data_IF_951588972702
#
_entry.id   IF_951588972702
#
_cell.length_a   1.000
_cell.length_b   1.000
_cell.length_c   1.000
_cell.angle_alpha   90.00
_cell.angle_beta   90.00
_cell.angle_gamma   90.00
#
_symmetry.space_group_name_H-M   'P 1'
#
loop_
_entity.id
_entity.type
_entity.pdbx_description
1 polymer ?
#
# COMPACT_ATOMS: atom_id res chain seq x y z
N UNK A 1 2.63 -18.71 -34.04
CA UNK A 1 2.00 -18.93 -33.03
C UNK A 1 1.02 -17.33 -33.09
N UNK A 2 -0.09 -17.46 -32.90
CA UNK A 2 -1.14 -16.37 -33.17
C UNK A 2 -1.27 -15.88 -31.40
N UNK A 3 -0.65 -14.75 -31.58
CA UNK A 3 -1.40 -14.02 -30.29
C UNK A 3 -3.15 -13.86 -29.96
N UNK A 4 -3.18 -14.28 -29.26
CA UNK A 4 -5.16 -14.43 -29.06
C UNK A 4 -5.49 -13.13 -29.02
N UNK A 5 -6.58 -12.61 -28.87
CA UNK A 5 -6.70 -10.78 -28.69
C UNK A 5 -6.63 -10.48 -27.05
N UNK A 6 -6.20 -9.21 -27.00
CA UNK A 6 -5.42 -8.83 -25.80
C UNK A 6 -6.79 -8.78 -25.23
N UNK A 7 -7.33 -9.54 -23.71
CA UNK A 7 -8.20 -9.12 -23.03
C UNK A 7 -8.45 -7.84 -23.12
N UNK A 8 -9.67 -6.87 -22.86
CA UNK A 8 -9.21 -5.92 -22.62
C UNK A 8 -9.07 -5.82 -21.14
N UNK A 9 -7.83 -5.00 -20.59
CA UNK A 9 -7.62 -4.81 -19.29
C UNK A 9 -8.49 -4.47 -18.35
N UNK A 10 -8.80 -5.39 -17.23
CA UNK A 10 -9.76 -5.19 -16.05
C UNK A 10 -9.16 -3.59 -15.53
N UNK A 11 -10.17 -3.04 -14.86
CA UNK A 11 -9.56 -1.74 -13.69
C UNK A 11 -8.62 -1.58 -13.14
N UNK A 12 -8.34 -3.34 -12.46
CA UNK A 12 -7.43 -3.74 -11.68
C UNK A 12 -6.04 -3.35 -12.15
N UNK A 13 -5.99 -3.93 -13.42
CA UNK A 13 -4.57 -3.78 -14.46
C UNK A 13 -4.23 -2.32 -14.63
N UNK A 14 -5.14 -2.31 -15.32
CA UNK A 14 -5.33 -0.83 -15.83
C UNK A 14 -4.71 0.54 -14.99
N UNK A 15 -5.51 0.02 -13.67
CA UNK A 15 -4.68 1.22 -12.69
C UNK A 15 -3.06 1.17 -12.71
N UNK A 16 -2.46 -0.08 -12.26
CA UNK A 16 -1.52 -0.34 -11.81
C UNK A 16 -0.48 -0.09 -13.36
N UNK A 17 -0.76 -0.62 -14.76
CA UNK A 17 -0.10 -0.07 -15.63
C UNK A 17 0.08 1.48 -16.03
N UNK A 18 -0.90 2.23 -15.04
CA UNK A 18 -0.96 3.55 -15.46
C UNK A 18 -0.28 4.13 -14.31
N UNK A 19 0.65 3.46 -13.49
CA UNK A 19 1.30 4.07 -12.27
C UNK A 19 2.57 3.16 -12.12
N UNK A 20 3.18 2.25 -13.35
CA UNK A 20 4.41 1.56 -12.95
C UNK A 20 5.32 2.37 -13.11
N UNK A 21 5.60 3.78 -13.67
CA UNK A 21 6.52 4.70 -13.89
C UNK A 21 7.16 5.05 -12.36
N UNK A 22 6.04 5.28 -11.24
CA UNK A 22 6.17 5.76 -10.11
C UNK A 22 6.39 4.36 -9.43
N UNK A 23 6.01 2.89 -9.86
CA UNK A 23 6.82 1.81 -8.86
C UNK A 23 8.30 1.58 -9.19
N UNK A 24 8.77 1.78 -10.69
CA UNK A 24 9.84 1.98 -10.99
C UNK A 24 11.05 3.14 -10.42
N UNK A 25 10.16 3.85 -10.50
CA UNK A 25 11.13 5.21 -9.73
C UNK A 25 11.83 4.69 -7.75
N UNK A 26 10.43 4.06 -7.57
CA UNK A 26 10.37 3.97 -6.06
C UNK A 26 11.38 2.88 -5.59
N UNK A 27 11.30 1.67 -6.67
CA UNK A 27 12.71 0.77 -6.95
C UNK A 27 13.70 1.06 -6.52
N UNK A 28 13.69 1.91 -7.11
CA UNK A 28 15.26 2.95 -7.09
C UNK A 28 16.03 3.53 -6.16
N UNK A 29 14.69 3.86 -5.53
CA UNK A 29 14.75 5.05 -3.95
C UNK A 29 16.43 4.38 -3.25
N UNK A 30 17.03 5.32 -2.67
CA UNK A 30 18.49 5.12 -1.77
C UNK A 30 17.94 4.05 -1.03
N UNK A 31 17.20 4.29 0.03
CA UNK A 31 16.37 3.33 1.08
C UNK A 31 16.15 2.12 0.15
N UNK A 32 15.55 1.15 -0.64
CA UNK A 32 15.29 0.11 -1.23
C UNK A 32 16.75 -0.47 -1.70
N UNK A 33 17.16 0.64 -2.27
CA UNK A 33 19.13 -0.10 -3.21
C UNK A 33 20.25 -0.45 -1.88
N UNK A 34 19.78 0.57 -0.79
CA UNK A 34 20.65 -0.33 0.10
C UNK A 34 20.12 -1.11 1.39
N UNK A 35 18.62 -1.22 1.25
CA UNK A 35 18.54 -2.67 1.88
C UNK A 35 18.27 -3.82 0.86
N UNK A 36 18.63 -3.77 -0.58
CA UNK A 36 19.18 -5.02 -1.40
C UNK A 36 20.73 -5.39 -1.29
N UNK A 37 21.29 -4.23 -1.01
CA UNK A 37 22.73 -4.35 -0.82
C UNK A 37 22.91 -4.86 0.27
N UNK A 38 22.11 -4.92 1.24
CA UNK A 38 22.61 -5.17 2.50
C UNK A 38 23.31 -4.50 3.48
N UNK A 39 23.47 -3.12 3.00
CA UNK A 39 24.44 -2.24 3.66
C UNK A 39 23.44 -1.29 4.43
N UNK A 40 22.05 -1.13 4.08
CA UNK A 40 21.11 -0.27 4.84
C UNK A 40 21.65 -0.19 6.41
N UNK A 41 21.29 0.88 6.81
CA UNK A 41 21.84 1.29 8.41
C UNK A 41 20.42 1.06 9.35
N UNK A 42 21.24 -0.10 10.13
CA UNK A 42 19.75 -0.66 10.70
C UNK A 42 18.68 0.15 11.94
N UNK A 43 18.99 1.53 12.19
CA UNK A 43 18.32 2.55 12.82
C UNK A 43 17.17 2.88 11.69
N UNK A 44 18.33 3.52 10.74
CA UNK A 44 17.17 3.61 9.08
C UNK A 44 15.90 2.88 9.11
N UNK A 45 16.30 1.16 9.53
CA UNK A 45 15.39 0.72 9.08
C UNK A 45 14.01 0.50 10.12
N UNK A 46 15.01 0.66 11.15
CA UNK A 46 14.00 0.42 12.27
C UNK A 46 13.18 1.97 12.43
N UNK A 47 13.50 3.03 11.81
CA UNK A 47 13.00 4.51 11.89
C UNK A 47 11.94 3.82 10.60
N UNK A 48 11.71 3.28 9.83
CA UNK A 48 11.15 3.11 8.67
C UNK A 48 10.32 2.23 8.79
N UNK A 49 10.08 0.90 9.73
CA UNK A 49 9.29 0.11 10.61
C UNK A 49 8.21 0.84 11.49
N UNK A 50 8.97 1.87 12.57
CA UNK A 50 7.68 2.42 13.30
C UNK A 50 6.83 3.13 12.87
N UNK A 51 7.30 3.63 11.65
CA UNK A 51 6.46 4.69 10.61
C UNK A 51 5.58 3.50 10.00
N UNK A 52 5.78 2.66 9.69
CA UNK A 52 4.45 1.80 8.84
C UNK A 52 3.84 1.28 9.91
N UNK A 53 4.31 0.98 10.70
CA UNK A 53 3.69 0.20 12.00
C UNK A 53 2.30 1.82 12.51
N UNK A 54 2.82 3.05 12.25
CA UNK A 54 1.78 4.13 12.58
C UNK A 54 0.35 4.15 11.47
N UNK A 55 1.44 3.86 10.01
CA UNK A 55 0.45 3.51 9.29
C UNK A 55 -0.46 2.28 8.63
N UNK A 56 0.15 1.29 9.96
CA UNK A 56 -1.11 0.12 9.77
C UNK A 56 -1.97 0.43 10.81
N UNK A 57 -1.79 0.45 12.05
CA UNK A 57 -2.60 1.11 12.85
C UNK A 57 -3.94 1.98 13.10
N UNK A 58 -2.98 3.22 12.25
CA UNK A 58 -3.93 4.41 11.82
C UNK A 58 -5.32 3.94 10.38
N UNK A 59 -4.54 3.06 9.29
CA UNK A 59 -5.28 2.50 8.27
C UNK A 59 -6.27 1.79 8.82
N UNK A 60 -5.97 0.86 9.91
CA UNK A 60 -6.69 -0.12 10.88
C UNK A 60 -8.39 1.32 11.03
N UNK A 61 -7.96 2.10 11.82
CA UNK A 61 -8.98 2.95 12.52
C UNK A 61 -9.72 3.68 11.34
N UNK A 62 -9.31 3.76 9.99
CA UNK A 62 -10.00 4.25 9.04
C UNK A 62 -10.90 3.14 8.41
N UNK A 63 -10.85 1.80 8.32
CA UNK A 63 -11.19 0.95 8.19
C UNK A 63 -11.91 0.20 8.53
N UNK A 64 -12.15 0.72 10.04
CA UNK A 64 -13.29 0.60 10.94
C UNK A 64 -14.47 1.48 11.29
N UNK A 65 -13.92 2.85 10.99
CA UNK A 65 -14.80 4.16 10.54
C UNK A 65 -15.39 3.61 9.40
N UNK A 66 -14.79 3.31 8.36
CA UNK A 66 -15.45 2.71 6.85
C UNK A 66 -16.78 2.02 6.91
N UNK A 67 -16.46 0.98 8.02
CA UNK A 67 -17.75 -0.13 7.98
C UNK A 67 -18.30 0.41 8.39
N UNK A 68 -18.88 1.67 9.13
CA UNK A 68 -19.83 1.94 9.51
C UNK A 68 -20.45 3.06 8.31
N UNK A 69 -20.35 3.60 6.93
CA UNK A 69 -20.87 4.20 6.28
C UNK A 69 -22.23 3.31 5.45
N UNK A 70 -22.96 3.73 4.93
CA UNK A 70 -23.73 3.49 4.11
C UNK A 70 -22.98 2.84 2.62
N UNK A 71 -23.15 1.90 2.40
CA UNK A 71 -22.41 1.56 1.07
C UNK A 71 -23.44 0.24 0.90
N UNK A 72 -22.92 -0.10 -0.74
CA UNK A 72 -23.92 -1.23 -1.34
C UNK A 72 -23.36 -2.59 -0.22
N UNK A 73 -23.56 -3.75 0.03
CA UNK A 73 -23.06 -4.94 0.19
C UNK A 73 -21.80 -5.52 -0.24
N UNK A 74 -21.64 -5.49 -0.89
CA UNK A 74 -20.05 -6.31 -1.54
C UNK A 74 -19.29 -5.35 -0.94
N UNK A 75 -18.96 -3.87 -1.07
CA UNK A 75 -18.00 -3.07 -0.42
C UNK A 75 -17.47 -3.34 1.40
N UNK A 76 -19.11 -3.20 1.43
CA UNK A 76 -19.15 -3.40 2.80
C UNK A 76 -18.53 -4.51 3.58
N UNK A 77 -18.61 -5.64 3.08
CA UNK A 77 -17.95 -7.26 2.57
C UNK A 77 -16.44 -7.30 2.67
N UNK A 78 -16.55 -6.36 1.89
CA UNK A 78 -14.75 -6.09 1.26
C UNK A 78 -14.25 -5.33 2.94
N UNK A 79 -14.79 -4.37 3.32
CA UNK A 79 -14.45 -2.89 4.27
C UNK A 79 -13.96 -4.12 5.57
N UNK A 80 -15.31 -4.90 5.99
CA UNK A 80 -15.26 -5.38 6.55
C UNK A 80 -14.08 -6.72 6.95
N UNK A 81 -13.70 -7.65 5.63
CA UNK A 81 -12.60 -8.33 5.99
C UNK A 81 -11.46 -7.48 5.91
N UNK A 82 -11.24 -6.18 5.07
CA UNK A 82 -9.71 -5.57 5.28
C UNK A 82 -9.85 -4.76 6.55
N UNK A 83 -10.66 -4.85 7.57
CA UNK A 83 -10.61 -4.33 8.27
C UNK A 83 -10.27 -5.37 9.83
N UNK A 84 -11.04 -6.72 9.58
CA UNK A 84 -10.11 -8.17 10.30
C UNK A 84 -8.63 -8.65 9.72
N UNK A 85 -8.17 -7.94 8.59
CA UNK A 85 -6.90 -8.55 8.27
C UNK A 85 -5.83 -7.99 9.08
N UNK A 86 -6.20 -6.12 8.76
CA UNK A 86 -5.69 -5.16 9.32
C UNK A 86 -5.88 -5.05 10.36
N UNK A 87 -6.27 -5.41 11.36
CA UNK A 87 -6.70 -5.62 12.81
C UNK A 87 -5.74 -6.61 13.25
N UNK A 88 -5.86 -7.83 12.52
CA UNK A 88 -5.39 -8.86 13.08
C UNK A 88 -3.50 -8.74 12.79
N UNK A 89 -3.25 -8.10 11.58
CA UNK A 89 -2.27 -7.97 11.32
C UNK A 89 -1.34 -6.51 12.64
N UNK A 90 -2.15 -5.44 12.69
CA UNK A 90 -1.84 -4.56 13.02
C UNK A 90 -1.69 -5.02 15.18
N UNK A 91 -2.53 -5.76 15.42
CA UNK A 91 -2.24 -6.57 17.17
C UNK A 91 -1.41 -7.42 17.12
N UNK A 92 -0.88 -8.21 15.75
CA UNK A 92 0.79 -9.09 15.79
C UNK A 92 1.81 -7.88 15.74
N UNK A 93 1.84 -7.06 14.84
CA UNK A 93 2.98 -6.16 15.26
C UNK A 93 3.25 -5.17 15.98
N UNK A 94 2.09 -4.67 16.87
CA UNK A 94 2.40 -4.22 18.48
C UNK A 94 3.21 -5.04 18.88
N UNK A 95 2.21 -6.41 19.12
CA UNK A 95 2.98 -7.27 20.09
C UNK A 95 4.32 -7.48 19.71
N UNK A 96 4.67 -8.00 18.28
CA UNK A 96 6.27 -7.41 17.68
C UNK A 96 6.88 -6.79 18.49
N UNK A 97 7.14 -5.55 18.03
CA UNK A 97 7.04 -4.27 18.43
C UNK A 97 7.40 -4.02 20.30
N UNK A 98 7.01 -4.79 20.82
CA UNK A 98 6.67 -4.57 22.26
C UNK A 98 5.61 -3.16 22.50
N UNK A 99 4.95 -2.83 21.58
CA UNK A 99 4.18 -1.39 21.53
C UNK A 99 3.17 -1.37 21.79
N UNK A 100 2.02 -0.69 23.07
CA UNK A 100 1.28 -0.54 23.82
C UNK A 100 -0.28 0.37 22.40
N UNK A 101 0.45 0.72 21.55
CA UNK A 101 -0.11 1.33 20.62
C UNK A 101 0.72 2.42 19.68
N UNK A 102 0.30 3.44 18.98
CA UNK A 102 1.18 4.58 18.27
C UNK A 102 0.82 5.99 18.64
N UNK A 103 0.53 6.55 19.74
CA UNK A 103 -0.02 7.56 20.20
C UNK A 103 1.25 8.55 20.53
N UNK A 104 2.60 7.84 20.84
CA UNK A 104 3.59 8.51 20.92
C UNK A 104 4.75 8.44 19.75
N UNK A 105 4.29 7.74 18.30
CA UNK A 105 4.56 8.25 17.37
C UNK A 105 4.53 9.20 16.46
N UNK A 106 5.61 9.72 16.14
CA UNK A 106 5.59 11.30 15.43
C UNK A 106 5.83 10.94 14.17
N UNK A 107 4.83 11.50 13.64
CA UNK A 107 4.61 10.67 11.93
C UNK A 107 5.73 11.65 11.31
N UNK A 108 6.41 10.99 10.32
CA UNK A 108 7.08 11.72 9.00
C UNK A 108 6.17 12.73 8.51
N UNK A 109 7.04 14.03 7.59
CA UNK A 109 5.99 14.50 6.65
C UNK A 109 5.44 13.85 5.47
N UNK A 110 6.15 13.19 5.13
CA UNK A 110 5.19 12.26 3.66
C UNK A 110 4.08 10.90 4.47
N UNK A 111 4.67 10.44 5.66
CA UNK A 111 3.59 10.16 5.76
C UNK A 111 2.12 10.25 6.67
N UNK A 112 2.20 12.00 7.85
CA UNK A 112 1.45 12.74 7.63
C UNK A 112 0.59 12.87 6.08
N UNK A 113 1.49 13.37 5.30
CA UNK A 113 1.12 13.34 3.86
C UNK A 113 -0.21 12.00 3.51
N UNK A 114 0.82 10.95 3.54
CA UNK A 114 -0.04 10.17 3.36
C UNK A 114 -1.36 9.24 4.25
N UNK A 115 -1.30 9.33 5.22
CA UNK A 115 -2.49 9.16 6.31
C UNK A 115 -3.65 10.11 5.82
N UNK A 116 -3.17 11.92 5.63
CA UNK A 116 -4.08 12.85 5.54
C UNK A 116 -4.92 12.69 4.12
N UNK A 117 -3.94 11.75 3.11
CA UNK A 117 -5.19 11.63 1.71
C UNK A 117 -6.00 10.71 1.69
N UNK A 118 -5.53 9.44 2.88
CA UNK A 118 -6.74 8.79 2.91
C UNK A 118 -7.73 9.15 4.00
N UNK A 119 -7.79 10.14 4.30
CA UNK A 119 -8.74 10.93 5.29
C UNK A 119 -9.74 11.29 4.39
N UNK A 120 -8.98 12.19 3.29
CA UNK A 120 -9.75 12.69 2.30
C UNK A 120 -10.81 12.12 1.58
N UNK A 121 -10.03 10.93 1.09
CA UNK A 121 -10.80 9.84 0.29
C UNK A 121 -11.71 9.86 1.40
N UNK A 122 -11.72 8.65 2.49
CA UNK A 122 -12.15 8.67 3.17
C UNK A 122 -13.56 9.14 3.55
N UNK A 123 -13.24 10.79 3.55
CA UNK A 123 -14.45 11.99 3.74
C UNK A 123 -15.28 12.15 2.88
N UNK A 124 -14.63 12.40 1.24
CA UNK A 124 -14.70 13.29 0.38
C UNK A 124 -15.47 12.46 -0.74
N UNK A 125 -15.30 11.21 -0.70
CA UNK A 125 -15.28 9.83 -1.79
C UNK A 125 -16.32 9.24 -1.54
N UNK A 126 -16.97 8.22 -2.86
CA UNK A 126 -17.76 6.95 -2.58
C UNK A 126 -16.60 5.98 -1.93
N UNK A 127 -17.38 5.12 -1.37
CA UNK A 127 -16.63 4.00 -0.30
C UNK A 127 -15.84 3.30 -1.56
N UNK A 128 -15.90 3.05 -2.27
CA UNK A 128 -14.93 2.11 -3.78
C UNK A 128 -14.22 2.91 -3.55
N UNK A 129 -13.91 4.17 -3.51
CA UNK A 129 -12.37 4.72 -3.89
C UNK A 129 -11.72 4.73 -2.79
N UNK A 130 -12.03 4.37 -1.62
CA UNK A 130 -11.51 3.76 -0.27
C UNK A 130 -10.80 2.69 -0.61
N UNK A 131 -11.36 1.61 -1.41
CA UNK A 131 -10.99 0.43 -1.37
C UNK A 131 -9.54 0.67 -2.72
N UNK A 132 -9.87 1.33 -4.13
CA UNK A 132 -8.70 1.86 -4.83
C UNK A 132 -7.37 2.82 -4.09
N UNK A 133 -7.53 3.47 -3.06
CA UNK A 133 -6.75 4.07 -2.60
C UNK A 133 -5.99 2.74 -1.58
N UNK A 134 -6.08 1.37 -1.42
CA UNK A 134 -5.46 0.71 -0.57
C UNK A 134 -4.89 0.11 -1.31
N UNK A 135 -5.34 -0.64 -2.41
CA UNK A 135 -4.71 -1.17 -3.84
C UNK A 135 -2.87 -1.06 -3.67
N UNK A 136 -2.85 -0.10 -3.53
CA UNK A 136 -1.40 0.26 -4.17
C UNK A 136 -0.57 -0.26 -3.31
N UNK A 137 -0.69 -0.24 -1.59
CA UNK A 137 0.00 -1.18 -0.71
C UNK A 137 0.16 -2.25 -0.78
N UNK A 138 -0.72 -2.92 -1.26
CA UNK A 138 -1.20 -4.57 -1.29
C UNK A 138 -0.33 -5.32 -2.44
N UNK A 139 -0.35 -4.40 -4.13
CA UNK A 139 0.37 -4.40 -4.76
C UNK A 139 2.00 -4.46 -5.28
N UNK A 140 1.77 -2.99 -4.76
CA UNK A 140 3.75 -2.48 -4.79
C UNK A 140 4.46 -2.97 -3.82
N UNK A 141 4.38 -3.28 -2.90
CA UNK A 141 4.86 -4.28 -1.75
C UNK A 141 5.13 -5.92 -2.38
N UNK A 142 4.13 -6.24 -2.76
CA UNK A 142 4.48 -7.59 -3.31
C UNK A 142 5.70 -7.52 -4.57
N UNK A 143 5.48 -6.39 -5.52
CA UNK A 143 6.10 -6.01 -7.02
C UNK A 143 7.73 -5.77 -6.77
N UNK A 144 7.52 -4.59 -5.34
CA UNK A 144 8.88 -4.49 -4.90
C UNK A 144 9.77 -5.89 -4.67
N UNK A 145 9.53 -6.70 -3.59
CA UNK A 145 10.07 -7.73 -3.02
C UNK A 145 10.38 -8.80 -3.95
N UNK A 146 9.60 -8.61 -5.16
CA UNK A 146 9.53 -9.63 -6.39
C UNK A 146 10.78 -9.01 -7.06
N UNK A 147 11.18 -7.35 -6.96
CA UNK A 147 12.04 -7.29 -8.25
C UNK A 147 13.44 -6.75 -7.67
N UNK A 148 13.39 -7.12 -6.09
CA UNK A 148 14.48 -6.71 -5.56
C UNK A 148 15.57 -7.83 -5.53
N UNK A 149 16.65 -7.66 -6.04
CA UNK A 149 18.08 -8.66 -6.18
C UNK A 149 18.78 -8.77 -4.68
N UNK A 150 17.96 -9.21 -3.78
CA UNK A 150 19.54 -10.10 -2.56
C UNK A 150 19.44 -10.88 -2.49
N UNK A 151 20.40 -11.38 -1.91
CA UNK A 151 20.72 -12.53 -1.49
C UNK A 151 20.49 -13.45 -0.02
N UNK A 152 20.21 -14.54 0.08
CA UNK A 152 19.24 -14.90 1.15
C UNK A 152 20.22 -14.56 2.35
N UNK A 153 21.22 -14.31 2.39
CA UNK A 153 21.73 -13.70 3.69
C UNK A 153 21.92 -12.54 4.03
N UNK A 154 21.67 -11.82 3.24
CA UNK A 154 20.95 -10.63 3.39
C UNK A 154 20.34 -10.23 4.67
N UNK A 155 20.88 -9.23 5.18
CA UNK A 155 20.46 -8.81 6.67
C UNK A 155 18.24 -8.55 7.06
N UNK A 156 17.62 -7.92 5.47
CA UNK A 156 16.63 -7.78 5.04
C UNK A 156 15.81 -8.60 4.54
N UNK A 157 16.71 -9.93 4.53
CA UNK A 157 15.83 -10.71 3.58
C UNK A 157 14.72 -11.21 3.85
N UNK A 158 14.27 -11.06 5.51
CA UNK A 158 13.07 -11.42 5.84
C UNK A 158 11.87 -10.55 5.28
N UNK A 159 12.25 -9.73 5.12
CA UNK A 159 11.41 -8.48 4.58
C UNK A 159 10.96 -8.29 2.98
N UNK A 160 11.97 -9.43 2.04
CA UNK A 160 11.50 -10.02 0.92
C UNK A 160 10.41 -11.33 1.22
N UNK A 161 10.49 -11.61 2.20
CA UNK A 161 10.19 -13.15 2.30
C UNK A 161 8.21 -12.84 2.64
N UNK A 162 8.78 -11.49 3.58
CA UNK A 162 7.25 -11.56 4.37
C UNK A 162 6.10 -10.69 3.19
N UNK A 163 6.60 -10.13 2.61
CA UNK A 163 5.65 -9.89 1.06
C UNK A 163 5.87 -10.03 0.08
N UNK A 164 6.75 -10.73 -0.45
CA UNK A 164 6.56 -11.50 -2.16
C UNK A 164 5.56 -12.22 -2.37
N UNK A 165 4.87 -12.84 -1.48
CA UNK A 165 3.48 -13.60 -1.79
C UNK A 165 2.41 -13.04 -1.77
N UNK A 166 0.71 -12.93 -2.22
CA UNK A 166 -0.07 -12.31 -2.26
C UNK A 166 -1.38 -12.36 -3.52
N UNK A 167 -2.54 -12.02 -3.33
CA UNK A 167 -3.35 -12.45 -4.31
C UNK A 167 -4.25 -11.26 -4.66
N UNK A 168 -4.14 -10.10 -4.18
CA UNK A 168 -4.76 -8.62 -4.15
C UNK A 168 -5.88 -8.71 -5.33
N UNK A 169 -5.46 -9.29 -6.24
CA UNK A 169 -6.69 -9.75 -8.04
C UNK A 169 -7.73 -10.27 -7.77
N UNK A 170 -7.50 -11.29 -6.44
CA UNK A 170 -8.40 -12.06 -5.97
C UNK A 170 -9.46 -11.29 -5.60
N UNK A 171 -9.18 -10.35 -4.62
CA UNK A 171 -10.26 -9.45 -3.58
C UNK A 171 -10.85 -7.95 -4.66
N UNK A 172 -9.92 -7.80 -5.59
CA UNK A 172 -10.11 -6.21 -6.07
C UNK A 172 -10.94 -6.26 -7.24
N UNK A 173 -10.15 -7.27 -8.21
CA UNK A 173 -10.65 -7.14 -9.88
C UNK A 173 -11.78 -6.99 -10.08
N UNK A 174 -13.06 -7.89 -9.47
CA UNK A 174 -14.34 -8.03 -9.70
C UNK A 174 -15.11 -7.18 -8.89
N UNK A 175 -14.79 -6.45 -7.78
CA UNK A 175 -14.82 -5.64 -7.21
C UNK A 175 -15.12 -3.93 -7.84
N UNK A 176 -13.44 -3.70 -8.32
CA UNK A 176 -13.57 -2.52 -9.22
C UNK A 176 -14.37 -2.48 -10.30
N UNK A 177 -14.14 -3.51 -11.75
CA UNK A 177 -15.10 -3.84 -12.66
C UNK A 177 -16.38 -3.37 -12.43
N UNK A 178 -17.20 -3.97 -11.30
CA UNK A 178 -18.43 -3.76 -11.12
C UNK A 178 -18.82 -2.22 -10.79
N UNK A 179 -18.20 -1.66 -10.23
CA UNK A 179 -18.17 0.08 -10.02
C UNK A 179 -17.33 1.06 -10.48
N UNK A 180 -16.61 0.61 -11.00
CA UNK A 180 -15.97 1.52 -11.72
C UNK A 180 -16.08 1.33 -13.33
N UNK A 181 -17.23 1.55 -14.08
CA UNK A 181 -18.19 1.27 -15.15
C UNK A 181 -17.69 2.68 -16.04
N UNK A 182 -17.52 3.71 -15.79
CA UNK A 182 -17.13 5.01 -16.66
C UNK A 182 -16.55 5.45 -16.36
N UNK A 183 -15.69 6.29 -17.64
CA UNK A 183 -14.80 6.83 -17.97
C UNK A 183 -14.53 7.89 -17.26
N UNK A 184 -14.78 8.31 -16.54
CA UNK A 184 -15.28 9.55 -15.33
C UNK A 184 -14.72 8.96 -14.10
N UNK A 185 -15.66 7.62 -13.74
CA UNK A 185 -15.36 6.76 -12.86
C UNK A 185 -13.92 6.16 -12.89
N UNK A 186 -13.23 5.62 -13.76
CA UNK A 186 -12.13 4.81 -13.76
C UNK A 186 -10.53 6.51 -13.84
N UNK A 187 -11.05 7.26 -14.34
CA UNK A 187 -9.89 8.57 -14.61
C UNK A 187 -10.35 9.17 -12.72
N UNK A 188 -11.06 9.31 -12.28
CA UNK A 188 -10.69 9.39 -10.92
C UNK A 188 -10.31 8.20 -10.28
N UNK A 189 -10.88 7.06 -10.33
CA UNK A 189 -10.06 5.85 -9.33
C UNK A 189 -8.35 6.44 -10.03
N UNK A 190 -7.93 5.99 -10.92
CA UNK A 190 -6.72 6.21 -11.71
C UNK A 190 -5.84 7.89 -10.61
N UNK A 191 -6.51 8.75 -10.33
CA UNK A 191 -5.78 10.08 -9.51
C UNK A 191 -5.78 9.53 -8.24
N UNK A 192 -6.69 8.43 -7.65
CA UNK A 192 -6.61 8.18 -6.12
C UNK A 192 -5.51 7.11 -6.27
N UNK A 193 -5.54 6.36 -6.94
CA UNK A 193 -4.34 4.77 -6.86
C UNK A 193 -3.26 5.78 -7.25
N UNK A 194 -2.90 6.46 -8.30
CA UNK A 194 -1.53 7.18 -8.63
C UNK A 194 -1.33 8.24 -7.34
N UNK A 195 -2.07 8.70 -6.86
CA UNK A 195 -1.43 9.32 -5.63
C UNK A 195 -1.35 8.87 -4.29
N UNK A 196 -1.72 7.75 -3.91
CA UNK A 196 -1.39 6.62 -3.16
C UNK A 196 -0.25 5.89 -3.71
N UNK A 197 0.09 5.60 -4.99
CA UNK A 197 1.50 5.01 -5.73
C UNK A 197 2.62 6.54 -4.92
N UNK A 198 2.21 7.76 -5.40
CA UNK A 198 3.20 8.65 -4.85
C UNK A 198 3.85 8.70 -3.65
N UNK A 199 2.18 8.49 -2.80
CA UNK A 199 2.70 8.29 -1.15
C UNK A 199 3.96 7.40 -0.68
N UNK A 200 3.31 6.23 -1.66
CA UNK A 200 4.10 5.21 -1.50
C UNK A 200 5.92 5.50 -1.94
N UNK A 201 5.86 5.79 -2.85
CA UNK A 201 7.07 6.42 -3.24
C UNK A 201 7.78 7.17 -2.52
N UNK A 202 7.26 8.31 -2.03
CA UNK A 202 7.42 9.48 -0.83
C UNK A 202 8.26 8.66 0.29
N UNK A 203 6.83 8.08 0.52
CA UNK A 203 7.32 7.32 2.41
C UNK A 203 8.85 6.35 2.26
N UNK A 204 9.28 5.62 1.30
CA UNK A 204 10.46 5.03 1.39
C UNK A 204 11.51 6.19 1.05
N UNK A 205 11.15 7.11 -0.10
CA UNK A 205 12.17 8.18 -0.40
C UNK A 205 12.80 8.86 0.70
N UNK A 206 11.54 9.48 2.26
CA UNK A 206 12.07 10.20 2.86
C UNK A 206 13.08 9.53 3.59
N UNK A 207 13.20 8.19 4.00
CA UNK A 207 14.38 7.45 4.56
C UNK A 207 15.70 7.55 3.70
N UNK A 208 15.23 7.74 2.61
CA UNK A 208 16.57 7.70 1.74
C UNK A 208 17.58 9.32 1.71
N UNK A 209 17.20 10.10 2.54
CA UNK A 209 18.01 10.78 3.53
C UNK A 209 19.15 10.47 4.18
N UNK A 210 20.15 10.23 4.07
CA UNK A 210 21.06 10.22 4.89
C UNK A 210 21.61 11.49 5.47
N UNK A 211 21.73 11.73 6.66
CA UNK A 211 22.17 12.76 7.70
C UNK A 211 23.37 13.40 6.65
N UNK A 212 23.64 14.53 6.85
CA UNK A 212 24.82 15.36 6.61
C UNK A 212 25.44 15.60 7.84
#
# INVERSE_FOLDING_TARGET
MSAGPTRLNDVYDRLWIQSQDIAQQTLKVPFLQHMQSGDLQADVYVRFMIQDINYLVKVTEMLKKMCERNMSQDIYSFMVDRYKSYKKYADATLAEFNLSGVSEIKPIPAMEKYLSNYKTVMNEEEPIFFAVALLPCERLWIWLANHLQESKSNAYFTWKTDNMQGHPEEHYRKLLDDHLKTTEQFQKATKVFCQQMQNEHNFFGDFSQQNK
#
